data_IF_766420445786
#
_entry.id   IF_766420445786
#
_cell.length_a   1.000
_cell.length_b   1.000
_cell.length_c   1.000
_cell.angle_alpha   90.00
_cell.angle_beta   90.00
_cell.angle_gamma   90.00
#
_symmetry.space_group_name_H-M   'P 1'
#
loop_
_entity.id
_entity.type
_entity.pdbx_description
1 polymer ?
#
# COMPACT_ATOMS: atom_id res chain seq x y z
N UNK A 1 -23.30 14.12 -40.91
CA UNK A 1 -21.68 13.98 -40.18
C UNK A 1 -21.67 13.95 -38.80
N UNK A 2 -21.82 12.22 -38.31
CA UNK A 2 -22.15 12.61 -36.84
C UNK A 2 -20.30 12.30 -36.57
N UNK A 3 -19.44 13.04 -35.39
CA UNK A 3 -18.21 12.86 -34.70
C UNK A 3 -18.90 12.27 -34.09
N UNK A 4 -18.16 10.47 -33.60
CA UNK A 4 -18.05 10.29 -32.08
C UNK A 4 -16.48 11.13 -31.50
N UNK A 5 -17.20 10.86 -30.23
CA UNK A 5 -15.61 10.96 -29.55
C UNK A 5 -14.68 9.72 -29.06
N UNK A 6 -13.75 9.53 -29.70
CA UNK A 6 -13.10 8.41 -28.91
C UNK A 6 -12.70 8.37 -27.36
N UNK A 7 -13.50 7.84 -27.13
CA UNK A 7 -12.75 6.92 -25.41
C UNK A 7 -11.44 6.59 -25.61
N UNK A 8 -10.53 7.23 -26.06
CA UNK A 8 -9.40 5.90 -25.75
C UNK A 8 -9.22 5.69 -23.89
N UNK A 9 -9.54 4.61 -24.18
CA UNK A 9 -8.61 3.66 -22.79
C UNK A 9 -7.22 3.98 -22.79
N UNK A 10 -6.51 4.67 -22.22
CA UNK A 10 -4.80 5.14 -22.58
C UNK A 10 -4.83 3.57 -21.22
N UNK A 11 -4.02 2.39 -21.99
CA UNK A 11 -3.24 1.66 -21.10
C UNK A 11 -1.83 2.09 -21.10
N UNK A 12 -1.63 1.53 -19.58
CA UNK A 12 -0.41 1.88 -18.75
C UNK A 12 0.79 0.96 -19.63
N UNK A 13 1.57 2.00 -19.71
CA UNK A 13 2.98 1.35 -20.63
C UNK A 13 3.89 1.32 -19.69
N UNK A 14 4.39 -0.24 -19.64
CA UNK A 14 5.41 -0.52 -18.98
C UNK A 14 6.44 -0.13 -19.31
N UNK A 15 7.45 0.99 -19.53
CA UNK A 15 8.69 1.39 -19.58
C UNK A 15 10.15 0.43 -18.93
N UNK A 16 10.98 0.41 -20.41
CA UNK A 16 12.39 -0.47 -20.38
C UNK A 16 12.93 -0.09 -18.80
N UNK A 17 12.65 1.10 -18.36
CA UNK A 17 12.93 1.22 -16.22
C UNK A 17 12.09 0.72 -15.57
N UNK A 18 11.09 -0.32 -16.38
CA UNK A 18 10.60 -1.25 -15.43
C UNK A 18 9.47 -0.21 -14.36
N UNK A 19 9.31 0.71 -14.98
CA UNK A 19 8.06 1.53 -14.36
C UNK A 19 6.66 1.87 -15.02
N UNK A 20 5.91 1.27 -14.76
CA UNK A 20 4.31 1.80 -15.18
C UNK A 20 4.34 3.67 -15.27
N UNK A 21 3.85 3.97 -16.23
CA UNK A 21 3.94 5.65 -16.25
C UNK A 21 1.92 5.82 -16.21
N UNK A 22 1.69 6.33 -15.42
CA UNK A 22 0.07 7.01 -15.55
C UNK A 22 -0.16 7.82 -14.38
N UNK A 23 -0.88 8.99 -15.14
CA UNK A 23 -1.39 9.82 -13.99
C UNK A 23 -1.88 9.17 -13.22
N UNK A 24 -1.94 10.68 -11.57
CA UNK A 24 -1.96 9.66 -10.67
C UNK A 24 -4.03 9.66 -10.91
N UNK A 25 -4.65 10.56 -11.38
CA UNK A 25 -6.49 10.43 -11.63
C UNK A 25 -6.69 8.68 -12.69
N UNK A 26 -5.56 8.22 -12.98
CA UNK A 26 -5.80 6.92 -13.60
C UNK A 26 -5.60 5.99 -12.31
N UNK A 27 -4.24 5.92 -11.62
CA UNK A 27 -4.16 5.40 -10.52
C UNK A 27 -4.62 5.20 -9.58
N UNK A 28 -5.36 6.25 -9.21
CA UNK A 28 -6.69 6.30 -7.94
C UNK A 28 -8.00 5.67 -8.46
N UNK A 29 -8.28 5.64 -9.56
CA UNK A 29 -9.17 4.32 -9.49
C UNK A 29 -9.22 2.65 -10.08
N UNK A 30 -7.66 2.55 -9.69
CA UNK A 30 -7.56 1.64 -9.91
C UNK A 30 -7.59 0.40 -8.36
N UNK A 31 -8.58 -0.64 -9.41
CA UNK A 31 -8.83 -1.51 -8.03
C UNK A 31 -7.84 -2.54 -7.20
N UNK A 32 -7.46 -2.31 -6.02
CA UNK A 32 -6.40 -2.42 -5.57
C UNK A 32 -6.74 -4.20 -4.60
N UNK A 33 -6.06 -5.22 -4.85
CA UNK A 33 -6.61 -6.31 -3.67
C UNK A 33 -5.28 -6.63 -2.62
N UNK A 34 -5.17 -6.74 -1.39
CA UNK A 34 -4.26 -7.24 -0.66
C UNK A 34 -3.82 -8.55 -1.09
N UNK A 35 -2.64 -8.54 -1.28
CA UNK A 35 -1.93 -9.63 -1.95
C UNK A 35 -1.22 -10.67 -1.14
N UNK A 36 -0.24 -9.32 0.37
CA UNK A 36 0.33 -10.19 0.98
C UNK A 36 0.16 -9.34 2.59
N UNK A 37 0.05 -9.88 3.31
CA UNK A 37 0.49 -9.01 4.63
C UNK A 37 1.02 -10.06 5.74
N UNK A 38 2.27 -9.65 6.28
CA UNK A 38 3.36 -10.91 7.15
C UNK A 38 3.25 -10.15 8.39
N UNK A 39 3.74 -10.41 9.43
CA UNK A 39 4.57 -9.88 10.52
C UNK A 39 5.89 -10.05 10.31
N UNK A 40 6.51 -9.02 10.81
CA UNK A 40 7.79 -9.45 10.65
C UNK A 40 8.88 -8.55 12.10
N UNK A 41 9.45 -9.63 13.20
CA UNK A 41 9.81 -9.20 14.33
C UNK A 41 10.80 -8.82 14.18
N UNK A 42 11.73 -8.50 13.11
CA UNK A 42 12.87 -7.42 13.07
C UNK A 42 13.12 -6.13 13.02
N UNK A 43 11.54 -6.00 12.51
CA UNK A 43 11.10 -4.57 11.65
C UNK A 43 11.01 -3.63 13.18
N UNK A 44 10.47 -4.43 14.33
CA UNK A 44 10.09 -4.04 15.26
C UNK A 44 11.65 -3.25 16.08
N UNK A 45 12.56 -4.02 15.92
CA UNK A 45 14.12 -3.49 16.03
C UNK A 45 14.38 -2.38 15.73
N UNK A 46 13.48 -2.45 14.43
CA UNK A 46 14.27 -1.09 13.51
C UNK A 46 13.53 0.11 13.46
N UNK A 47 12.83 0.20 14.17
CA UNK A 47 11.19 0.73 14.87
C UNK A 47 11.67 1.34 16.29
N UNK A 48 13.15 1.07 17.14
CA UNK A 48 12.76 1.85 18.27
C UNK A 48 13.84 2.68 18.07
N UNK A 49 14.94 2.90 17.17
CA UNK A 49 15.64 4.44 17.35
C UNK A 49 14.97 5.80 16.55
N UNK A 50 14.00 4.96 15.83
CA UNK A 50 12.81 5.97 16.01
C UNK A 50 12.05 6.60 17.10
N UNK A 51 11.59 5.81 18.08
CA UNK A 51 11.07 5.95 19.12
C UNK A 51 9.68 5.20 18.99
N UNK A 52 9.91 4.70 18.12
CA UNK A 52 8.96 3.85 17.89
C UNK A 52 8.55 2.42 19.01
N UNK A 53 7.49 2.33 19.38
CA UNK A 53 7.18 1.33 21.02
C UNK A 53 6.01 0.19 19.74
N UNK A 54 6.27 -0.42 19.05
CA UNK A 54 5.73 -1.23 18.35
C UNK A 54 5.18 -2.35 19.34
N UNK A 55 4.24 -3.06 19.12
CA UNK A 55 3.82 -4.11 19.94
C UNK A 55 3.85 -5.09 18.46
N UNK A 56 3.38 -5.20 17.43
CA UNK A 56 3.75 -5.64 16.05
C UNK A 56 4.15 -4.94 14.90
N UNK A 57 4.91 -5.59 14.13
CA UNK A 57 5.24 -4.78 12.91
C UNK A 57 5.14 -5.75 12.07
N UNK A 58 5.23 -5.27 10.51
CA UNK A 58 5.37 -6.29 9.36
C UNK A 58 5.03 -5.36 7.86
N UNK A 59 5.07 -6.50 6.74
CA UNK A 59 4.76 -5.53 5.85
C UNK A 59 3.29 -6.00 5.22
N UNK A 60 2.46 -5.08 4.41
CA UNK A 60 1.58 -5.40 3.18
C UNK A 60 2.44 -5.17 2.01
N UNK A 61 1.08 -6.25 0.97
CA UNK A 61 1.62 -5.59 -0.45
C UNK A 61 -0.10 -5.44 -0.87
N UNK A 62 -0.13 -4.75 -1.72
CA UNK A 62 -1.41 -4.52 -2.60
C UNK A 62 -0.65 -4.72 -4.08
N UNK A 63 -2.21 -5.34 -4.81
CA UNK A 63 -1.55 -5.11 -6.32
C UNK A 63 -2.54 -5.35 -7.15
N UNK A 64 -3.12 -5.08 -8.03
CA UNK A 64 -4.03 -4.97 -8.87
C UNK A 64 -4.22 -6.35 -9.78
N UNK A 65 -5.47 -6.99 -9.73
CA UNK A 65 -5.64 -7.95 -10.45
C UNK A 65 -6.01 -7.23 -12.04
N UNK A 66 -5.42 -7.27 -12.79
CA UNK A 66 -5.71 -6.79 -14.70
C UNK A 66 -4.04 -6.41 -15.18
N UNK A 67 -4.61 -6.43 -16.49
CA UNK A 67 -3.31 -6.14 -17.20
C UNK A 67 -2.56 -5.21 -17.30
N UNK A 68 -2.65 -4.29 -16.06
CA UNK A 68 -0.82 -3.33 -15.43
C UNK A 68 -1.05 -4.10 -14.50
N UNK A 69 -0.50 -4.64 -13.72
CA UNK A 69 0.31 -5.22 -12.48
C UNK A 69 1.24 -4.34 -12.02
N UNK A 70 0.03 -3.42 -11.12
CA UNK A 70 0.66 -2.14 -10.40
C UNK A 70 0.30 -2.65 -8.93
N UNK A 71 1.64 -2.43 -8.26
CA UNK A 71 2.06 -2.97 -7.45
C UNK A 71 2.62 -2.08 -6.03
N UNK A 72 2.19 -2.07 -4.70
CA UNK A 72 2.47 -1.19 -4.08
C UNK A 72 2.95 -1.96 -2.55
N UNK A 73 3.97 -1.92 -2.20
CA UNK A 73 4.30 -2.13 -0.71
C UNK A 73 4.39 -1.47 0.81
N UNK A 74 4.30 -1.37 1.50
CA UNK A 74 4.93 -0.45 2.80
C UNK A 74 5.47 -1.66 4.26
N UNK A 75 5.99 -1.47 4.52
CA UNK A 75 6.13 -1.60 6.21
C UNK A 75 4.74 -0.85 7.04
N UNK A 76 4.22 -1.66 8.26
CA UNK A 76 3.51 -0.91 9.14
C UNK A 76 3.24 -1.25 10.23
N UNK A 77 3.61 -0.89 11.19
CA UNK A 77 3.73 -1.50 12.59
C UNK A 77 1.81 -1.31 13.54
N UNK A 78 1.55 -1.88 14.59
CA UNK A 78 0.99 -1.57 15.20
C UNK A 78 0.88 -1.32 16.65
N UNK A 79 0.89 -0.18 17.30
CA UNK A 79 1.07 -0.14 18.94
C UNK A 79 -0.26 -1.20 19.81
N UNK A 80 0.30 -1.16 21.55
CA UNK A 80 -0.37 -2.32 22.21
C UNK A 80 -1.51 -1.80 22.46
N UNK A 81 -2.47 -0.62 21.68
CA UNK A 81 -3.43 -0.67 21.55
C UNK A 81 -4.10 -1.26 20.48
N UNK A 82 -3.35 -2.01 19.32
CA UNK A 82 -4.05 -2.47 18.48
C UNK A 82 -4.49 -1.44 17.21
N UNK A 83 -3.87 -0.23 17.51
CA UNK A 83 -4.02 0.82 15.88
C UNK A 83 -2.96 0.34 15.34
N UNK A 84 -2.80 0.66 14.13
CA UNK A 84 -1.98 0.32 12.54
C UNK A 84 -1.85 1.67 11.97
N UNK A 85 -0.50 1.78 11.82
CA UNK A 85 0.06 2.94 10.85
C UNK A 85 1.10 2.65 10.04
N UNK A 86 1.54 3.29 8.95
CA UNK A 86 2.72 3.27 7.94
C UNK A 86 4.02 3.40 8.89
N UNK A 87 5.09 2.57 9.09
CA UNK A 87 5.87 2.68 9.47
C UNK A 87 6.78 3.55 8.75
N UNK A 88 7.85 4.46 9.48
CA UNK A 88 8.91 5.30 8.61
C UNK A 88 9.78 4.09 7.26
N UNK A 89 10.14 5.26 6.65
CA UNK A 89 10.70 4.36 5.07
C UNK A 89 10.01 4.22 4.36
N UNK A 90 8.15 4.99 3.88
CA UNK A 90 7.57 5.25 3.13
C UNK A 90 7.38 4.08 2.37
N UNK A 91 7.26 4.13 1.02
CA UNK A 91 6.01 2.90 0.10
C UNK A 91 7.28 2.55 -0.88
N UNK A 92 7.02 1.44 -1.64
CA UNK A 92 7.58 0.42 -2.97
C UNK A 92 6.65 0.64 -3.71
N UNK A 93 6.77 1.05 -4.94
CA UNK A 93 6.05 0.66 -6.27
C UNK A 93 6.38 0.69 -7.24
N UNK A 94 5.81 -0.19 -8.41
CA UNK A 94 6.16 0.03 -9.61
C UNK A 94 5.64 0.70 -10.73
N UNK A 95 5.35 2.36 -9.97
CA UNK A 95 4.74 3.37 -10.97
C UNK A 95 5.47 4.59 -10.30
N UNK A 96 5.56 5.26 -12.27
CA UNK A 96 6.08 6.39 -12.01
C UNK A 96 5.01 7.27 -12.00
N UNK A 97 4.18 8.10 -11.54
CA UNK A 97 3.11 9.19 -11.86
C UNK A 97 3.98 10.17 -12.58
N UNK A 98 2.89 10.24 -13.78
CA UNK A 98 3.00 11.75 -14.60
C UNK A 98 2.30 12.71 -14.03
N UNK A 99 2.62 13.80 -15.37
CA UNK A 99 1.51 15.22 -15.44
C UNK A 99 0.68 14.58 -16.51
N UNK A 100 -0.33 15.05 -16.77
CA UNK A 100 -1.42 15.09 -17.66
C UNK A 100 -0.50 15.41 -18.96
N UNK A 101 0.57 15.78 -18.92
CA UNK A 101 1.55 16.26 -20.49
C UNK A 101 2.82 15.02 -20.70
N UNK A 102 2.21 13.93 -19.87
CA UNK A 102 3.09 12.84 -19.68
C UNK A 102 4.67 12.72 -19.36
N UNK A 103 4.87 14.28 -18.82
CA UNK A 103 5.78 13.92 -17.83
C UNK A 103 6.34 13.70 -16.06
N UNK A 104 7.25 12.75 -15.86
CA UNK A 104 7.36 12.38 -14.89
C UNK A 104 7.90 13.12 -13.73
N UNK A 105 7.10 12.71 -12.58
CA UNK A 105 7.13 13.21 -11.50
C UNK A 105 8.13 13.22 -10.44
N UNK A 106 8.61 12.28 -10.78
CA UNK A 106 10.32 11.51 -10.31
C UNK A 106 9.62 10.69 -9.29
N UNK A 107 10.57 10.17 -8.51
CA UNK A 107 10.57 8.93 -7.63
C UNK A 107 10.06 9.19 -6.29
N UNK A 108 10.36 10.33 -5.82
CA UNK A 108 10.35 10.85 -4.59
C UNK A 108 9.14 11.97 -4.56
N UNK A 109 8.49 12.42 -5.77
CA UNK A 109 6.73 13.15 -5.54
C UNK A 109 5.85 12.13 -5.62
N UNK A 110 6.13 10.78 -6.40
CA UNK A 110 5.60 9.89 -6.64
C UNK A 110 4.81 9.28 -5.33
N UNK A 111 6.19 8.45 -4.65
CA UNK A 111 6.10 8.10 -3.23
C UNK A 111 5.23 8.84 -2.29
N UNK A 112 5.14 10.23 -2.13
CA UNK A 112 4.52 11.26 -1.20
C UNK A 112 3.28 10.85 -1.84
N UNK A 113 2.91 11.08 -2.87
CA UNK A 113 1.36 11.11 -3.35
C UNK A 113 0.76 9.52 -2.99
N UNK A 114 1.37 8.99 -3.57
CA UNK A 114 0.96 7.52 -3.01
C UNK A 114 1.19 7.43 -2.01
N UNK A 115 1.60 7.28 -0.85
CA UNK A 115 1.63 7.25 0.39
C UNK A 115 0.72 8.08 0.68
N UNK A 116 0.13 9.58 0.85
CA UNK A 116 -0.99 9.95 0.70
C UNK A 116 -2.52 9.25 0.40
N UNK A 117 -2.41 9.08 -0.68
CA UNK A 117 -3.61 8.28 -1.48
C UNK A 117 -3.46 7.43 -0.07
N UNK A 118 -2.33 6.30 0.22
CA UNK A 118 -2.97 5.16 0.41
C UNK A 118 -3.59 5.36 2.37
N UNK A 119 -2.71 6.87 3.06
CA UNK A 119 -3.12 7.06 4.00
C UNK A 119 -5.11 7.19 4.14
N UNK A 120 -5.48 7.37 2.78
CA UNK A 120 -7.15 7.54 2.85
C UNK A 120 -7.72 5.91 2.65
N UNK A 121 -7.17 5.38 2.56
CA UNK A 121 -7.48 3.97 1.79
C UNK A 121 -7.82 3.35 3.23
N UNK A 122 -8.70 2.26 3.34
CA UNK A 122 -8.94 1.84 4.40
C UNK A 122 -8.45 0.52 4.57
N UNK A 123 -6.80 0.38 5.10
CA UNK A 123 -5.69 -1.09 4.32
C UNK A 123 -5.37 -1.62 5.42
N UNK A 124 -5.78 -0.80 7.03
CA UNK A 124 -5.57 -1.62 7.82
C UNK A 124 -6.53 -2.94 8.04
N UNK A 125 -5.74 -4.10 9.09
CA UNK A 125 -6.22 -5.49 9.00
C UNK A 125 -7.11 -5.30 10.13
N UNK A 126 -8.76 -5.78 9.77
CA UNK A 126 -9.82 -5.81 10.60
C UNK A 126 -9.20 -7.59 11.57
N UNK A 127 -7.95 -6.61 12.51
CA UNK A 127 -7.88 -8.18 13.31
C UNK A 127 -8.69 -8.48 14.00
N UNK A 128 -9.53 -9.31 14.00
CA UNK A 128 -10.58 -10.09 14.35
C UNK A 128 -10.14 -10.58 15.60
N UNK A 129 -10.01 -9.55 16.88
CA UNK A 129 -8.92 -10.18 18.29
C UNK A 129 -10.58 -11.32 18.63
N UNK A 130 -10.07 -12.56 18.04
CA UNK A 130 -10.44 -13.60 18.84
C UNK A 130 -10.01 -13.60 20.74
N UNK A 131 -10.67 -13.03 21.28
CA UNK A 131 -10.59 -12.65 22.60
C UNK A 131 -10.45 -14.33 22.79
N UNK A 132 -9.43 -15.05 23.92
CA UNK A 132 -9.48 -15.91 24.34
C UNK A 132 -10.44 -16.19 25.18
N UNK A 133 -11.17 -17.31 25.10
CA UNK A 133 -12.64 -18.05 25.86
C UNK A 133 -12.40 -19.50 26.55
N UNK A 134 -11.72 -18.82 27.81
CA UNK A 134 -12.08 -20.15 29.00
C UNK A 134 -10.86 -21.28 28.62
N UNK A 135 -9.57 -21.44 29.17
CA UNK A 135 -9.08 -22.09 30.30
C UNK A 135 -9.75 -21.82 31.31
N UNK A 136 -10.73 -22.63 31.95
CA UNK A 136 -11.06 -23.09 33.33
C UNK A 136 -10.40 -23.92 33.86
N UNK A 137 -8.70 -24.01 34.91
CA UNK A 137 -8.48 -25.68 35.13
C UNK A 137 -9.69 -26.11 35.93
N UNK A 138 -9.81 -26.82 35.91
CA UNK A 138 -10.96 -28.21 36.73
C UNK A 138 -10.11 -27.88 37.99
N UNK A 139 -10.90 -27.74 39.36
CA UNK A 139 -10.77 -28.06 41.30
C UNK A 139 -11.19 -28.65 41.13
N UNK A 140 -10.21 -29.66 41.87
CA UNK A 140 -9.93 -31.25 42.43
C UNK A 140 -10.38 -32.55 41.59
#
# INVERSE_FOLDING_TARGET
>A
MSSQPRTTSQAAQVSLDGYIRMTFEVFSRLNFIRKLSWEDHNLIENLIPEGIQASCAGYCEWATSGTHHVSIGWAWFALPDGRQFMAPGGISSNVMLVTQNRYDLGMERTSELLSTWLSTEQWQSQQHHSISELVRPPLS
#
